data_IF_579324690231
#
_entry.id   IF_579324690231
#
_cell.length_a   1.000
_cell.length_b   1.000
_cell.length_c   1.000
_cell.angle_alpha   90.00
_cell.angle_beta   90.00
_cell.angle_gamma   90.00
#
_symmetry.space_group_name_H-M   'P 1'
#
loop_
_entity.id
_entity.type
_entity.pdbx_description
1 polymer ?
#
# COMPACT_ATOMS: atom_id res chain seq x y z
N UNK A 1 -21.38 -3.18 12.57
CA UNK A 1 -21.30 -4.25 11.64
C UNK A 1 -21.66 -3.25 10.56
N UNK A 2 -22.00 -4.14 9.20
CA UNK A 2 -22.42 -3.57 7.90
C UNK A 2 -23.41 -2.10 7.91
N UNK A 3 -24.55 -2.81 8.21
CA UNK A 3 -25.86 -2.07 8.39
C UNK A 3 -25.77 -0.55 9.44
N UNK A 4 -24.22 -0.79 10.26
CA UNK A 4 -24.32 0.18 11.59
C UNK A 4 -24.64 1.67 10.71
N UNK A 5 -25.40 2.40 11.58
CA UNK A 5 -25.39 3.95 11.36
C UNK A 5 -24.35 4.76 10.86
N UNK A 6 -24.15 5.81 10.00
CA UNK A 6 -22.83 6.15 9.23
C UNK A 6 -22.52 7.35 10.14
N UNK A 7 -23.18 7.70 11.21
CA UNK A 7 -22.47 8.61 12.27
C UNK A 7 -21.89 7.42 13.34
N UNK A 8 -21.63 5.67 13.54
CA UNK A 8 -21.08 4.97 14.13
C UNK A 8 -19.74 4.43 13.38
N UNK A 9 -19.57 4.56 12.19
CA UNK A 9 -18.84 4.67 11.04
C UNK A 9 -17.78 5.04 10.70
N UNK A 10 -17.09 5.79 11.96
CA UNK A 10 -16.65 6.68 12.12
C UNK A 10 -15.14 6.53 13.37
N UNK A 11 -14.37 7.50 13.05
CA UNK A 11 -13.14 7.39 14.47
C UNK A 11 -13.95 7.16 15.63
N UNK A 12 -15.13 8.25 15.72
CA UNK A 12 -15.71 8.56 17.21
C UNK A 12 -16.46 6.97 17.47
N UNK A 13 -17.06 6.82 16.70
CA UNK A 13 -17.64 5.18 17.01
C UNK A 13 -16.58 4.09 17.22
N UNK A 14 -15.56 4.03 16.55
CA UNK A 14 -14.29 3.59 17.11
C UNK A 14 -13.80 3.63 18.38
N UNK A 15 -14.01 5.12 18.92
CA UNK A 15 -13.60 5.56 20.17
C UNK A 15 -14.14 4.90 21.09
N UNK A 16 -15.78 5.23 20.82
CA UNK A 16 -16.64 4.91 22.00
C UNK A 16 -16.51 3.43 22.47
N UNK A 17 -16.39 2.65 21.26
CA UNK A 17 -16.52 0.86 21.20
C UNK A 17 -15.25 -0.01 22.03
N UNK A 18 -13.98 0.89 21.35
CA UNK A 18 -12.76 0.18 21.53
C UNK A 18 -11.78 1.56 21.70
N UNK A 19 -12.11 2.26 22.91
CA UNK A 19 -11.23 3.53 23.30
C UNK A 19 -9.70 2.92 23.54
N UNK A 20 -9.12 1.95 23.95
CA UNK A 20 -8.15 1.61 24.25
C UNK A 20 -7.03 1.62 22.50
N UNK A 21 -7.98 0.27 22.22
CA UNK A 21 -7.44 0.30 20.20
C UNK A 21 -7.62 1.93 19.83
N UNK A 22 -8.46 2.71 19.67
CA UNK A 22 -8.37 3.95 18.95
C UNK A 22 -7.26 4.66 19.68
N UNK A 23 -7.07 4.89 20.91
CA UNK A 23 -6.07 5.75 21.42
C UNK A 23 -4.91 5.28 20.73
N UNK A 24 -4.40 4.08 21.13
CA UNK A 24 -3.01 3.08 20.61
C UNK A 24 -2.79 3.58 19.26
N UNK A 25 -3.83 3.12 18.34
CA UNK A 25 -3.85 3.84 17.27
C UNK A 25 -3.71 5.12 16.38
N UNK A 26 -4.07 6.08 17.23
CA UNK A 26 -3.43 7.34 17.33
C UNK A 26 -2.29 7.70 17.29
N UNK A 27 -1.91 7.25 18.56
CA UNK A 27 -0.07 7.55 19.24
C UNK A 27 0.49 6.83 18.36
N UNK A 28 0.20 5.76 18.03
CA UNK A 28 1.40 4.59 16.96
C UNK A 28 1.82 5.79 15.48
N UNK A 29 0.33 6.48 15.25
CA UNK A 29 0.75 7.20 14.25
C UNK A 29 0.96 8.35 14.23
N UNK A 30 1.24 9.14 16.14
CA UNK A 30 1.89 10.03 15.81
C UNK A 30 3.51 9.98 16.77
N UNK A 31 3.70 8.67 16.85
CA UNK A 31 4.99 8.32 17.02
C UNK A 31 5.85 8.20 15.55
N UNK A 32 5.22 7.11 14.03
CA UNK A 32 5.97 7.86 13.11
C UNK A 32 5.98 9.07 12.73
N UNK A 33 5.07 10.02 12.69
CA UNK A 33 4.96 11.41 11.91
C UNK A 33 5.88 12.22 13.36
N UNK A 34 6.45 11.88 14.51
CA UNK A 34 7.45 11.84 15.34
C UNK A 34 8.51 11.72 14.77
N UNK A 35 9.29 10.92 14.79
CA UNK A 35 10.67 10.13 13.52
C UNK A 35 10.75 11.10 12.55
N UNK A 36 9.57 10.84 11.49
CA UNK A 36 9.41 12.03 10.82
C UNK A 36 10.10 13.28 10.70
N UNK A 37 9.36 14.34 11.46
CA UNK A 37 9.99 15.06 11.88
C UNK A 37 10.96 15.44 12.49
N UNK A 38 11.37 14.36 12.88
CA UNK A 38 12.81 14.61 13.91
C UNK A 38 14.18 14.46 12.90
N UNK A 39 13.67 13.81 11.49
CA UNK A 39 14.37 13.89 10.79
C UNK A 39 14.40 14.67 9.80
N UNK A 40 13.29 15.09 9.54
CA UNK A 40 13.36 16.45 8.17
C UNK A 40 12.30 17.19 8.34
N UNK A 41 12.63 17.63 9.70
CA UNK A 41 12.20 19.07 10.24
C UNK A 41 10.84 19.51 10.18
N UNK A 42 9.50 17.94 9.87
CA UNK A 42 8.28 18.52 9.70
C UNK A 42 7.69 16.96 9.42
N UNK A 43 6.32 17.24 9.79
CA UNK A 43 5.62 16.15 9.37
C UNK A 43 5.01 15.68 8.13
N UNK A 44 4.90 16.48 7.01
CA UNK A 44 4.40 16.01 5.80
C UNK A 44 5.36 17.11 4.58
N UNK A 45 5.91 16.32 3.91
CA UNK A 45 6.87 16.71 2.89
C UNK A 45 8.38 16.82 3.40
N UNK A 46 9.09 15.74 4.52
CA UNK A 46 10.28 16.18 4.64
C UNK A 46 11.36 16.41 4.05
N UNK A 47 12.36 17.15 4.10
CA UNK A 47 13.75 17.42 3.66
C UNK A 47 14.67 17.18 3.72
N UNK A 48 14.49 16.02 4.22
CA UNK A 48 16.14 15.06 5.00
C UNK A 48 16.78 14.19 3.88
N UNK A 49 16.01 13.98 3.06
CA UNK A 49 16.47 12.73 1.60
C UNK A 49 16.83 13.92 0.62
N UNK A 50 18.02 13.87 0.25
CA UNK A 50 18.50 14.68 -0.79
C UNK A 50 19.53 14.02 -1.91
N UNK A 51 19.70 14.45 -3.30
CA UNK A 51 20.63 13.71 -3.94
C UNK A 51 21.94 14.18 -2.90
N UNK A 52 22.47 12.93 -2.93
CA UNK A 52 23.75 12.34 -2.69
C UNK A 52 23.98 11.67 -1.02
N UNK A 53 22.64 11.70 -0.85
CA UNK A 53 22.42 11.00 1.21
C UNK A 53 21.55 12.08 1.38
N UNK A 54 21.86 12.44 2.92
CA UNK A 54 20.86 13.22 3.76
C UNK A 54 20.82 14.71 4.30
N UNK A 55 20.81 15.88 4.10
CA UNK A 55 20.55 17.12 4.66
C UNK A 55 21.53 17.40 6.30
N UNK A 56 21.67 16.68 6.82
CA UNK A 56 21.82 16.44 8.21
C UNK A 56 22.00 15.25 9.00
N UNK A 57 23.28 15.20 9.76
CA UNK A 57 23.89 14.17 10.45
C UNK A 57 22.28 13.32 11.56
N UNK A 58 22.61 12.38 11.76
CA UNK A 58 21.73 11.93 12.89
C UNK A 58 22.71 11.90 14.14
N UNK A 59 21.77 12.77 15.31
CA UNK A 59 22.26 13.20 16.38
C UNK A 59 22.37 12.06 17.61
N UNK A 60 23.08 12.22 18.51
CA UNK A 60 22.66 10.80 19.62
C UNK A 60 21.51 11.29 20.27
N UNK A 61 21.15 12.83 20.15
CA UNK A 61 20.17 13.01 21.03
C UNK A 61 18.63 12.79 20.68
N UNK A 62 18.89 13.10 19.36
CA UNK A 62 17.94 12.40 18.34
C UNK A 62 17.54 11.24 18.38
N UNK A 63 18.74 10.22 18.25
CA UNK A 63 18.82 8.63 18.32
C UNK A 63 18.25 8.15 19.52
N UNK A 64 18.47 8.47 20.68
CA UNK A 64 18.26 7.91 21.75
C UNK A 64 16.71 8.37 21.94
N UNK A 65 16.02 9.62 21.77
CA UNK A 65 15.09 9.72 21.89
C UNK A 65 13.45 9.03 20.47
N UNK A 66 14.41 8.73 20.08
CA UNK A 66 13.44 7.85 18.53
C UNK A 66 13.40 6.16 18.81
N UNK A 67 14.74 6.01 19.68
CA UNK A 67 14.42 4.36 20.60
C UNK A 67 13.53 4.09 21.38
N UNK A 68 13.07 5.36 22.21
CA UNK A 68 12.36 5.24 23.36
C UNK A 68 10.49 5.13 22.63
N UNK A 69 10.42 5.65 21.16
CA UNK A 69 9.12 5.65 20.37
C UNK A 69 9.02 4.59 19.66
N UNK A 70 10.18 3.96 19.59
CA UNK A 70 10.17 2.82 18.53
C UNK A 70 9.64 1.75 19.44
N UNK A 71 9.89 1.45 20.82
CA UNK A 71 9.95 0.47 21.75
C UNK A 71 8.25 0.48 21.93
N UNK A 72 7.85 1.96 22.48
CA UNK A 72 6.48 2.19 22.74
C UNK A 72 5.63 1.29 21.31
N UNK A 73 6.14 2.20 19.96
CA UNK A 73 5.22 1.53 18.59
C UNK A 73 5.12 0.00 18.35
N UNK A 74 6.75 -0.48 19.08
CA UNK A 74 6.17 -2.10 18.47
C UNK A 74 5.42 -2.85 19.50
N UNK A 75 5.53 -2.26 21.00
CA UNK A 75 4.16 -2.77 22.01
C UNK A 75 2.89 -2.38 21.09
N UNK A 76 2.63 -1.26 20.58
CA UNK A 76 1.47 -1.30 20.36
C UNK A 76 0.93 -1.98 19.15
N UNK A 77 2.21 -1.94 18.09
CA UNK A 77 1.82 -2.81 17.10
C UNK A 77 1.85 -4.33 16.73
N UNK A 78 2.19 -4.74 17.95
CA UNK A 78 2.30 -6.16 18.58
C UNK A 78 0.71 -6.72 18.96
N UNK A 79 0.36 -5.50 19.93
CA UNK A 79 -1.49 -5.65 20.73
C UNK A 79 -2.14 -5.79 19.36
N UNK A 80 -1.89 -4.91 18.35
CA UNK A 80 -2.91 -4.62 17.88
C UNK A 80 -2.86 -5.80 16.61
N UNK A 81 -1.95 -6.18 16.30
CA UNK A 81 -1.34 -7.18 15.29
C UNK A 81 -2.44 -8.27 15.57
N UNK A 82 -1.74 -8.82 17.03
CA UNK A 82 -2.75 -9.57 18.00
C UNK A 82 -4.35 -10.01 17.28
N UNK A 83 -4.73 -8.83 18.24
CA UNK A 83 -6.54 -7.92 18.36
C UNK A 83 -6.93 -8.31 16.60
N UNK A 84 -6.47 -8.09 15.67
CA UNK A 84 -6.44 -8.62 13.79
C UNK A 84 -6.42 -9.33 13.85
N UNK A 85 -5.49 -10.42 14.01
CA UNK A 85 -5.67 -11.87 13.88
C UNK A 85 -6.50 -12.63 14.42
N UNK A 86 -6.85 -12.47 15.79
CA UNK A 86 -7.78 -13.09 16.86
C UNK A 86 -9.00 -12.82 17.05
N UNK A 87 -9.45 -12.07 16.35
CA UNK A 87 -10.87 -10.88 16.64
C UNK A 87 -11.10 -10.82 15.30
N UNK A 88 -10.45 -10.23 14.74
CA UNK A 88 -11.11 -9.76 13.37
C UNK A 88 -11.16 -11.18 12.34
N UNK A 89 -10.01 -11.14 11.83
CA UNK A 89 -10.09 -12.27 10.96
C UNK A 89 -10.80 -13.58 11.01
N UNK A 90 -11.07 -13.93 12.03
CA UNK A 90 -11.90 -15.75 12.28
C UNK A 90 -13.62 -15.15 12.32
N UNK A 91 -13.65 -13.36 12.87
CA UNK A 91 -14.75 -12.94 12.83
C UNK A 91 -15.24 -12.66 11.17
N UNK A 92 -14.66 -12.71 10.08
CA UNK A 92 -14.35 -11.84 8.57
C UNK A 92 -14.14 -12.91 7.97
N UNK A 93 -14.02 -14.46 8.16
CA UNK A 93 -13.10 -15.98 7.94
C UNK A 93 -14.52 -15.94 6.52
N UNK A 94 -15.76 -15.74 6.15
CA UNK A 94 -16.81 -16.28 5.21
C UNK A 94 -16.77 -15.11 4.32
N UNK A 95 -16.63 -13.45 4.88
CA UNK A 95 -16.59 -12.40 4.22
C UNK A 95 -15.41 -12.60 3.06
N UNK A 96 -13.84 -12.95 3.74
CA UNK A 96 -13.01 -12.92 3.12
C UNK A 96 -12.75 -14.09 1.82
N UNK A 97 -13.69 -14.82 1.55
CA UNK A 97 -13.26 -15.71 0.94
C UNK A 97 -14.06 -15.12 -0.04
N UNK A 98 -15.07 -13.73 -0.93
CA UNK A 98 -15.52 -13.09 -1.40
C UNK A 98 -14.94 -11.82 -1.60
N UNK A 99 -14.21 -11.34 -1.05
CA UNK A 99 -13.88 -10.22 -0.72
C UNK A 99 -12.40 -9.48 -1.35
N UNK A 100 -12.84 -9.86 -3.12
CA UNK A 100 -11.77 -9.39 -3.98
C UNK A 100 -10.95 -10.99 -3.72
N UNK A 101 -11.09 -11.71 -3.91
CA UNK A 101 -10.29 -13.07 -3.98
C UNK A 101 -10.36 -13.83 -5.13
N UNK A 102 -9.57 -13.41 -5.90
CA UNK A 102 -9.43 -14.00 -6.95
C UNK A 102 -8.06 -14.38 -7.43
N UNK A 103 -7.65 -15.57 -8.67
CA UNK A 103 -6.25 -15.53 -8.91
C UNK A 103 -5.79 -14.17 -9.75
N UNK A 104 -5.06 -13.19 -9.28
CA UNK A 104 -4.03 -12.89 -9.77
C UNK A 104 -2.33 -12.64 -9.73
N UNK A 105 -1.28 -12.16 -10.39
CA UNK A 105 -0.24 -11.81 -10.22
C UNK A 105 0.08 -10.90 -8.87
N UNK A 106 1.02 -10.62 -8.36
CA UNK A 106 1.74 -9.79 -7.41
C UNK A 106 3.40 -9.15 -8.01
N UNK A 107 3.56 -7.86 -7.63
CA UNK A 107 4.54 -7.50 -8.15
C UNK A 107 5.01 -6.42 -6.99
N UNK A 108 6.07 -6.57 -6.51
CA UNK A 108 7.21 -5.60 -5.62
C UNK A 108 8.32 -5.60 -6.07
N UNK A 109 9.43 -4.77 -5.11
CA UNK A 109 10.71 -4.86 -4.93
C UNK A 109 11.01 -6.37 -3.61
N UNK A 110 12.13 -6.72 -3.98
CA UNK A 110 12.74 -7.94 -2.81
C UNK A 110 14.41 -7.25 -3.14
N UNK A 111 14.72 -7.66 -1.87
CA UNK A 111 16.30 -7.41 -2.11
C UNK A 111 17.05 -8.83 -2.98
N UNK A 112 18.60 -8.63 -2.47
CA UNK A 112 18.92 -9.86 -3.70
C UNK A 112 19.06 -11.27 -2.91
N UNK A 113 18.88 -11.01 -1.75
CA UNK A 113 18.65 -12.26 -1.22
C UNK A 113 16.74 -12.84 -0.98
N UNK A 114 16.38 -11.98 -1.14
CA UNK A 114 14.20 -12.33 -2.03
C UNK A 114 13.73 -11.82 -0.45
N UNK A 115 14.64 -10.72 0.33
CA UNK A 115 14.00 -10.63 1.61
C UNK A 115 13.02 -9.28 1.15
N UNK A 116 11.82 -9.00 2.09
CA UNK A 116 11.30 -7.58 2.04
C UNK A 116 11.86 -6.56 2.21
N UNK A 117 12.02 -5.40 0.73
CA UNK A 117 12.43 -4.55 0.72
C UNK A 117 11.91 -2.94 0.07
N UNK A 118 11.99 -2.00 0.49
CA UNK A 118 11.57 -1.44 0.01
C UNK A 118 12.11 0.55 -0.46
N UNK A 119 13.49 0.03 -0.71
CA UNK A 119 14.55 1.34 -1.10
C UNK A 119 15.23 0.49 -2.01
N UNK A 120 15.84 -0.42 -1.64
CA UNK A 120 17.15 -0.96 -2.58
C UNK A 120 17.19 -2.34 -3.44
N UNK A 121 15.90 -2.22 -4.14
CA UNK A 121 15.53 -3.85 -4.15
C UNK A 121 15.06 -3.98 -5.98
N UNK A 122 14.88 -5.20 -6.28
CA UNK A 122 14.84 -5.33 -7.99
C UNK A 122 13.21 -6.05 -7.62
N UNK A 123 12.50 -5.62 -8.98
CA UNK A 123 11.50 -6.32 -9.50
C UNK A 123 10.97 -7.77 -9.47
N UNK A 124 10.63 -8.39 -8.59
CA UNK A 124 9.54 -9.70 -8.67
C UNK A 124 8.53 -9.54 -8.95
N UNK A 125 8.03 -10.62 -9.54
CA UNK A 125 6.50 -10.85 -10.14
C UNK A 125 6.33 -12.31 -10.10
N UNK A 126 5.17 -12.81 -8.70
CA UNK A 126 4.82 -14.04 -8.56
C UNK A 126 3.53 -14.02 -9.23
N UNK A 127 3.46 -15.59 -9.75
CA UNK A 127 1.60 -15.52 -10.63
C UNK A 127 0.50 -15.93 -9.34
N UNK A 128 -0.44 -16.23 -9.79
CA UNK A 128 -1.83 -16.85 -8.48
C UNK A 128 -1.20 -18.35 -8.56
N UNK A 129 -0.45 -18.87 -8.58
CA UNK A 129 -0.17 -20.26 -8.28
C UNK A 129 1.51 -20.40 -7.35
N UNK A 130 2.31 -18.93 -6.80
CA UNK A 130 3.42 -18.40 -6.28
C UNK A 130 4.02 -18.47 -6.99
N UNK A 131 4.51 -18.66 -8.42
CA UNK A 131 5.74 -19.50 -9.16
C UNK A 131 5.90 -17.98 -9.37
N UNK A 132 7.79 -17.55 -9.53
CA UNK A 132 8.35 -16.51 -9.93
C UNK A 132 7.98 -16.42 -11.13
N UNK A 133 7.46 -15.45 -12.24
CA UNK A 133 7.84 -15.26 -13.36
C UNK A 133 8.18 -14.52 -13.78
N UNK A 134 9.04 -13.01 -13.01
CA UNK A 134 9.93 -12.28 -13.00
C UNK A 134 10.43 -12.32 -11.93
N UNK A 135 12.16 -12.60 -11.97
CA UNK A 135 12.71 -12.08 -10.71
C UNK A 135 13.92 -11.08 -11.26
N UNK A 136 14.48 -10.42 -10.12
CA UNK A 136 15.67 -9.51 -10.07
C UNK A 136 15.70 -8.29 -11.00
N UNK A 137 14.41 -7.97 -11.63
CA UNK A 137 14.67 -7.46 -12.75
C UNK A 137 14.86 -5.59 -12.39
N UNK A 138 15.99 -5.27 -12.94
CA UNK A 138 16.54 -4.04 -12.17
C UNK A 138 15.57 -2.64 -12.67
N UNK A 139 15.60 -2.17 -11.82
CA UNK A 139 14.36 -0.44 -12.37
C UNK A 139 14.50 0.13 -13.84
N UNK A 140 15.50 -0.07 -14.22
CA UNK A 140 16.08 0.27 -15.62
C UNK A 140 15.29 0.05 -16.69
N UNK A 141 14.48 -1.18 -16.65
CA UNK A 141 14.09 -2.26 -17.10
C UNK A 141 12.96 -2.12 -16.90
N UNK A 142 12.36 -1.74 -16.28
CA UNK A 142 10.56 -1.92 -15.66
C UNK A 142 9.77 -2.24 -17.32
N UNK A 143 10.07 -0.65 -18.06
CA UNK A 143 9.30 -1.16 -18.87
C UNK A 143 9.58 -1.92 -19.77
N UNK A 144 10.32 -3.16 -19.72
CA UNK A 144 10.35 -4.71 -20.73
C UNK A 144 9.11 -5.45 -20.03
N UNK A 145 8.71 -4.82 -19.10
CA UNK A 145 7.64 -5.78 -17.87
C UNK A 145 6.90 -5.13 -18.02
N UNK A 146 6.49 -3.87 -17.29
CA UNK A 146 5.06 -2.99 -17.33
C UNK A 146 4.61 -2.12 -18.43
N UNK A 147 3.64 -2.42 -18.61
CA UNK A 147 3.16 -1.48 -19.86
C UNK A 147 1.78 -0.74 -19.23
N UNK A 148 0.97 0.04 -19.75
CA UNK A 148 0.49 1.09 -18.96
C UNK A 148 -1.35 1.42 -20.47
N UNK A 149 -1.85 0.85 -19.63
CA UNK A 149 -3.36 1.03 -21.12
C UNK A 149 -3.95 2.47 -20.15
N UNK A 150 -5.18 3.11 -21.17
CA UNK A 150 -5.43 3.73 -21.20
C UNK A 150 -7.35 3.42 -21.44
N UNK A 151 -8.26 4.16 -20.42
CA UNK A 151 -9.89 3.84 -20.87
C UNK A 151 -10.21 4.95 -20.74
N UNK A 152 -11.65 4.88 -21.60
CA UNK A 152 -12.29 6.19 -21.47
C UNK A 152 -13.03 6.47 -20.33
N UNK A 153 -13.37 5.34 -19.28
CA UNK A 153 -13.56 5.91 -18.32
C UNK A 153 -13.57 6.25 -16.85
N UNK A 154 -11.95 6.52 -17.37
CA UNK A 154 -11.19 6.41 -15.91
C UNK A 154 -10.10 7.75 -16.59
N UNK A 155 -9.81 8.80 -15.21
CA UNK A 155 -8.41 9.54 -15.71
C UNK A 155 -7.25 8.88 -14.96
N UNK A 156 -7.24 7.56 -14.74
CA UNK A 156 -6.37 7.15 -13.96
C UNK A 156 -5.52 5.70 -15.10
N UNK A 157 -4.15 5.37 -15.52
CA UNK A 157 -3.84 4.60 -16.50
C UNK A 157 -4.22 3.43 -15.45
N UNK A 158 -3.94 2.11 -16.48
CA UNK A 158 -4.03 0.65 -15.96
C UNK A 158 -2.16 -0.23 -16.26
N UNK A 159 -1.83 -0.06 -15.56
CA UNK A 159 -0.88 -0.81 -15.48
C UNK A 159 -0.69 -2.29 -15.45
N UNK A 160 -0.30 -3.44 -16.60
CA UNK A 160 -0.51 -4.14 -16.49
C UNK A 160 0.64 -5.14 -16.89
N UNK A 161 1.32 -6.14 -16.14
CA UNK A 161 2.47 -7.45 -16.92
C UNK A 161 2.28 -7.24 -18.44
N UNK A 162 3.06 -6.75 -19.57
CA UNK A 162 3.54 -6.66 -21.18
C UNK A 162 3.04 -8.17 -21.03
N UNK A 163 4.10 -9.16 -20.85
CA UNK A 163 4.10 -10.69 -21.80
C UNK A 163 3.10 -10.76 -21.46
N UNK A 164 1.49 -10.90 -20.39
CA UNK A 164 0.26 -11.38 -20.77
C UNK A 164 -0.50 -10.19 -21.44
N UNK A 165 -0.17 -9.22 -21.84
CA UNK A 165 -1.08 -8.46 -22.25
C UNK A 165 -2.16 -7.89 -21.76
N UNK A 166 -2.69 -6.47 -22.07
CA UNK A 166 -4.03 -5.96 -21.64
C UNK A 166 -5.18 -6.72 -21.25
N UNK A 167 -6.66 -7.22 -20.42
CA UNK A 167 -6.13 -6.89 -19.10
C UNK A 167 -5.45 -8.13 -18.48
N UNK A 168 -5.46 -9.43 -19.44
CA UNK A 168 -5.23 -10.59 -18.34
C UNK A 168 -3.69 -10.54 -18.12
N UNK A 169 -2.89 -8.96 -17.78
CA UNK A 169 -1.43 -8.93 -17.04
C UNK A 169 -1.75 -8.10 -15.76
N UNK A 170 -3.21 -8.13 -15.94
CA UNK A 170 -3.32 -7.59 -13.83
C UNK A 170 -2.54 -8.34 -13.00
N UNK A 171 -1.97 -7.14 -12.19
CA UNK A 171 -1.70 -7.49 -10.77
C UNK A 171 -1.90 -6.78 -9.58
N UNK A 172 -1.50 -7.18 -8.55
CA UNK A 172 -1.18 -5.94 -7.20
C UNK A 172 0.06 -5.72 -7.16
N UNK A 173 0.25 -4.64 -6.36
CA UNK A 173 0.82 -4.17 -5.08
C UNK A 173 1.13 -4.16 -3.70
N UNK A 174 1.47 -3.63 -3.39
CA UNK A 174 1.68 -3.17 -1.54
C UNK A 174 1.97 -4.15 -0.79
N UNK A 175 1.51 -3.60 0.59
CA UNK A 175 1.60 -4.97 1.55
C UNK A 175 1.17 -6.24 1.16
N UNK A 176 -0.20 -6.47 0.58
CA UNK A 176 -0.39 -8.05 0.50
C UNK A 176 0.50 -8.77 -0.63
N UNK A 177 1.01 -8.05 -1.73
CA UNK A 177 2.24 -7.91 -2.63
C UNK A 177 3.51 -8.58 -2.42
N UNK A 178 4.31 -7.44 -1.66
CA UNK A 178 5.16 -7.88 -0.95
C UNK A 178 5.34 -8.81 -0.39
N UNK A 179 4.40 -8.86 0.84
CA UNK A 179 4.72 -10.37 1.81
C UNK A 179 4.05 -11.65 1.09
N UNK A 180 3.60 -11.65 -0.26
CA UNK A 180 3.28 -13.10 -1.11
C UNK A 180 5.00 -13.16 -1.85
N UNK A 181 5.25 -12.14 -2.21
CA UNK A 181 6.46 -12.09 -3.29
C UNK A 181 8.02 -12.25 -2.25
N UNK A 182 8.11 -11.53 -1.32
CA UNK A 182 9.17 -12.00 -0.46
C UNK A 182 9.06 -13.18 0.20
N UNK A 183 10.59 -13.85 0.57
CA UNK A 183 10.65 -14.79 0.96
C UNK A 183 10.59 -14.94 2.52
N UNK A 184 11.51 -13.51 3.41
CA UNK A 184 11.38 -13.32 4.59
C UNK A 184 10.79 -12.12 4.89
N UNK A 185 10.60 -11.42 6.13
CA UNK A 185 10.89 -10.26 6.24
C UNK A 185 12.14 -9.61 6.80
N UNK A 186 13.04 -10.40 7.20
CA UNK A 186 14.26 -10.15 7.35
C UNK A 186 14.30 -9.09 8.68
N UNK A 187 13.49 -9.54 9.86
CA UNK A 187 13.05 -9.16 11.46
C UNK A 187 12.37 -10.14 11.90
N UNK A 188 12.57 -10.84 13.20
CA UNK A 188 12.64 -11.49 14.35
C UNK A 188 10.91 -11.47 14.11
N UNK A 189 10.32 -10.68 14.69
CA UNK A 189 8.63 -10.94 14.63
C UNK A 189 8.10 -10.97 13.38
N UNK A 190 8.41 -9.83 12.77
CA UNK A 190 7.52 -10.09 11.45
C UNK A 190 7.88 -10.97 10.30
N UNK A 191 8.66 -11.79 10.71
CA UNK A 191 9.37 -13.12 9.78
C UNK A 191 7.87 -14.26 10.87
N UNK A 192 7.82 -14.06 12.29
CA UNK A 192 6.72 -14.89 12.22
C UNK A 192 5.37 -14.73 11.65
N UNK A 193 5.20 -13.28 12.10
CA UNK A 193 4.01 -13.05 10.98
C UNK A 193 3.59 -13.22 10.05
N UNK A 194 4.75 -12.95 9.44
CA UNK A 194 4.56 -13.67 7.96
C UNK A 194 4.73 -14.97 7.75
N UNK A 195 4.87 -15.87 8.43
CA UNK A 195 4.64 -17.64 8.34
C UNK A 195 3.20 -17.70 8.76
N UNK A 196 2.52 -16.68 9.62
CA UNK A 196 1.28 -16.97 10.22
C UNK A 196 0.20 -16.52 8.90
N UNK A 197 0.40 -15.12 8.44
CA UNK A 197 0.17 -14.61 6.99
C UNK A 197 -0.22 -15.39 5.97
N UNK A 198 1.16 -16.39 5.64
CA UNK A 198 1.30 -17.69 4.46
C UNK A 198 0.24 -18.82 5.32
N UNK A 199 -0.25 -18.80 6.25
CA UNK A 199 -1.39 -20.00 6.55
C UNK A 199 -2.72 -19.91 5.75
N UNK A 200 -3.01 -17.84 6.43
CA UNK A 200 -4.35 -17.56 6.08
C UNK A 200 -5.28 -18.00 4.08
N UNK A 201 -4.40 -18.70 3.36
CA UNK A 201 -4.43 -19.25 2.49
C UNK A 201 -4.07 -21.00 2.08
N UNK A 202 -4.25 -21.47 2.09
CA UNK A 202 -3.59 -23.08 1.36
C UNK A 202 -2.85 -23.47 0.60
N UNK A 203 -1.49 -23.37 0.26
CA UNK A 203 -0.83 -23.89 -1.27
C UNK A 203 -0.50 -22.56 -2.08
N UNK A 204 -0.82 -21.89 -2.17
CA UNK A 204 -0.97 -20.40 -3.03
C UNK A 204 -0.58 -19.26 -2.03
N UNK A 205 -0.74 -17.77 -3.03
CA UNK A 205 -0.38 -16.75 -2.44
C UNK A 205 -1.75 -16.35 -1.73
N UNK A 206 -1.91 -15.61 -0.36
CA UNK A 206 -3.00 -14.99 -0.18
C UNK A 206 -3.47 -13.60 -1.01
N UNK A 207 -4.44 -14.43 -1.61
CA UNK A 207 -5.37 -13.20 -2.65
C UNK A 207 -6.15 -12.75 -1.98
N UNK A 208 -6.74 -13.08 -1.31
CA UNK A 208 -8.45 -11.94 -0.50
C UNK A 208 -7.90 -10.45 -0.33
N UNK A 209 -8.09 -9.44 -0.74
CA UNK A 209 -8.34 -8.36 -0.65
C UNK A 209 -8.48 -7.90 0.90
N UNK A 210 -9.33 -8.36 1.50
CA UNK A 210 -9.32 -8.34 2.69
C UNK A 210 -8.17 -8.55 3.79
N UNK A 211 -6.94 -9.09 3.39
CA UNK A 211 -5.72 -9.21 3.96
C UNK A 211 -4.57 -8.24 3.73
N UNK A 212 -5.02 -7.40 2.89
CA UNK A 212 -3.93 -6.13 3.15
C UNK A 212 -4.04 -5.74 4.09
N UNK A 213 -4.97 -5.22 5.41
CA UNK A 213 -4.87 -4.83 6.47
C UNK A 213 -4.34 -5.79 7.35
N UNK A 214 -4.09 -7.31 7.17
CA UNK A 214 -2.73 -7.86 7.67
C UNK A 214 -1.18 -7.72 7.72
N UNK A 215 -1.60 -7.67 5.83
CA UNK A 215 -0.14 -7.71 5.80
C UNK A 215 0.36 -6.34 6.10
N UNK A 216 -0.46 -4.84 5.56
CA UNK A 216 -0.17 -3.72 6.63
C UNK A 216 0.86 -4.45 8.10
N UNK A 217 -0.39 -4.48 9.14
CA UNK A 217 0.13 -4.61 10.12
C UNK A 217 1.22 -5.10 10.50
N UNK A 218 1.67 -6.53 9.63
CA UNK A 218 3.06 -7.14 9.73
C UNK A 218 4.18 -6.24 9.10
N UNK A 219 3.75 -4.99 8.06
CA UNK A 219 4.70 -4.12 8.14
C UNK A 219 4.95 -3.31 8.62
N UNK A 220 4.16 -2.91 9.43
CA UNK A 220 4.41 -1.89 10.52
C UNK A 220 5.51 -2.20 11.31
N UNK A 221 5.53 -3.55 11.96
CA UNK A 221 6.29 -4.34 12.70
C UNK A 221 7.44 -4.11 12.08
N UNK A 222 7.36 -4.54 10.95
CA UNK A 222 9.32 -5.06 10.17
C UNK A 222 9.59 -3.52 10.26
N UNK A 223 8.92 -2.42 9.96
CA UNK A 223 9.38 -1.27 9.75
C UNK A 223 10.14 -0.42 11.31
N UNK A 224 9.22 -1.04 12.34
CA UNK A 224 9.71 -0.85 13.68
C UNK A 224 10.54 -1.51 14.28
N UNK A 225 10.95 -2.74 14.00
CA UNK A 225 12.20 -3.24 13.81
C UNK A 225 13.38 -2.85 12.85
N UNK A 226 12.95 -2.51 12.14
CA UNK A 226 13.54 -2.29 11.01
C UNK A 226 14.43 -0.52 11.57
N UNK A 227 13.77 0.12 12.20
CA UNK A 227 14.10 1.15 12.63
C UNK A 227 14.79 0.96 13.85
N UNK A 228 14.36 0.23 14.71
CA UNK A 228 15.38 -0.50 16.09
C UNK A 228 16.53 -0.78 15.70
N UNK A 229 16.92 -1.77 14.70
CA UNK A 229 18.12 -2.31 14.20
C UNK A 229 19.08 -0.98 13.56
N UNK A 230 18.30 -0.16 12.70
CA UNK A 230 19.05 0.90 12.30
C UNK A 230 19.48 1.99 13.26
N UNK A 231 18.80 1.71 14.23
CA UNK A 231 19.32 3.33 15.22
C UNK A 231 19.99 2.62 16.20
N UNK A 232 20.76 1.37 16.38
CA UNK A 232 21.09 0.16 17.22
C UNK A 232 22.85 0.50 16.28
N UNK A 233 22.88 0.71 15.17
CA UNK A 233 24.33 0.53 13.97
C UNK A 233 24.75 2.17 14.46
N UNK A 234 26.40 1.92 15.33
CA UNK A 234 26.98 2.78 15.32
C UNK A 234 27.19 3.55 14.15
N UNK A 235 27.12 3.50 13.13
CA UNK A 235 27.40 4.23 11.77
C UNK A 235 26.02 4.78 11.31
N UNK A 236 25.42 4.48 11.95
CA UNK A 236 24.28 5.75 12.32
C UNK A 236 24.45 7.27 12.39
N UNK A 237 24.94 7.56 13.04
CA UNK A 237 25.97 8.59 13.67
C UNK A 237 26.82 9.64 12.68
N UNK A 238 27.65 9.08 11.61
CA UNK A 238 28.71 9.48 10.65
C UNK A 238 28.35 10.67 10.51
N UNK A 239 29.06 11.28 10.47
CA UNK A 239 29.03 13.27 10.15
C UNK A 239 28.71 13.44 8.68
N UNK A 240 29.70 12.14 7.43
CA UNK A 240 30.03 12.38 6.40
C UNK A 240 28.55 11.51 5.52
N UNK A 241 27.45 12.64 5.45
CA UNK A 241 25.83 12.29 5.11
C UNK A 241 25.68 12.33 3.74
N UNK A 242 26.38 13.03 2.98
CA UNK A 242 25.89 13.48 1.64
C UNK A 242 27.10 13.46 0.59
N UNK A 243 27.11 12.29 -0.42
CA UNK A 243 28.10 13.16 -1.59
C UNK A 243 27.53 14.07 -2.42
N UNK A 244 28.36 14.79 -2.93
CA UNK A 244 28.35 15.88 -4.40
C UNK A 244 28.49 15.10 -5.13
N UNK A 245 27.28 14.90 -6.25
CA UNK A 245 27.58 14.74 -7.80
C UNK A 245 27.05 15.15 -8.43
N UNK A 246 27.41 15.39 -9.99
CA UNK A 246 27.17 15.74 -11.01
C UNK A 246 26.23 14.74 -11.57
N UNK A 247 25.31 15.09 -12.69
CA UNK A 247 24.56 14.57 -13.39
C UNK A 247 25.81 13.63 -14.17
N UNK A 248 25.06 12.60 -14.46
CA UNK A 248 26.46 11.18 -14.84
C UNK A 248 25.57 10.72 -16.10
N UNK A 249 24.07 10.97 -16.10
CA UNK A 249 23.19 10.50 -17.27
C UNK A 249 21.92 11.06 -18.07
N UNK A 250 21.65 11.92 -18.38
CA UNK A 250 20.18 12.05 -18.85
C UNK A 250 18.95 11.37 -18.79
N UNK A 251 18.99 10.25 -18.55
CA UNK A 251 18.16 9.18 -18.32
C UNK A 251 17.84 9.07 -17.32
N UNK A 252 17.01 8.87 -16.22
CA UNK A 252 17.53 7.98 -14.85
C UNK A 252 15.67 7.51 -14.31
N UNK A 253 15.93 6.18 -13.72
CA UNK A 253 14.76 5.65 -13.37
C UNK A 253 15.12 5.48 -11.85
N UNK A 254 13.91 6.01 -10.65
CA UNK A 254 13.94 5.30 -9.93
C UNK A 254 12.35 4.34 -9.07
N UNK A 255 12.81 3.69 -8.49
CA UNK A 255 11.76 2.63 -7.85
C UNK A 255 11.72 2.60 -6.41
N UNK A 256 10.52 2.51 -5.90
CA UNK A 256 10.36 2.27 -4.32
C UNK A 256 9.47 1.60 -3.88
N UNK A 257 9.04 1.30 -3.22
CA UNK A 257 7.44 0.81 -2.02
C UNK A 257 7.18 1.57 -1.29
N UNK A 258 6.18 2.41 -2.09
CA UNK A 258 5.58 3.28 -0.77
C UNK A 258 4.42 2.42 0.10
N UNK A 259 4.01 3.31 1.01
CA UNK A 259 2.76 1.99 1.79
C UNK A 259 1.69 1.47 0.85
N UNK A 260 1.53 2.46 -0.52
CA UNK A 260 0.18 2.04 -1.31
C UNK A 260 0.97 0.72 -2.71
N UNK A 261 2.15 0.69 -2.43
CA UNK A 261 2.84 -0.48 -3.37
C UNK A 261 3.74 0.35 -4.27
N UNK A 262 3.83 -0.43 -5.21
CA UNK A 262 5.57 0.17 -6.29
C UNK A 262 5.35 1.60 -6.27
N UNK A 263 6.14 2.59 -6.59
CA UNK A 263 6.10 3.72 -7.16
C UNK A 263 7.48 3.72 -8.30
N UNK A 264 7.28 4.01 -9.36
CA UNK A 264 8.35 4.15 -10.46
C UNK A 264 8.24 5.58 -10.78
N UNK A 265 9.24 6.19 -11.14
CA UNK A 265 9.67 7.54 -11.41
C UNK A 265 10.49 7.71 -12.18
N UNK A 266 10.36 7.47 -13.43
CA UNK A 266 11.41 7.43 -14.81
C UNK A 266 11.29 9.27 -15.81
N UNK A 267 12.37 10.21 -15.47
CA UNK A 267 13.07 11.12 -15.97
C UNK A 267 13.91 11.05 -16.84
N UNK A 268 13.62 12.07 -17.75
CA UNK A 268 14.77 12.80 -18.57
C UNK A 268 15.31 14.09 -18.56
N UNK A 269 16.74 14.43 -19.07
CA UNK A 269 16.64 15.41 -18.68
C UNK A 269 17.62 15.98 -19.69
N UNK A 270 17.88 17.72 -20.37
CA UNK A 270 18.64 17.92 -20.82
C UNK A 270 20.02 18.54 -20.30
N UNK A 271 21.14 19.06 -20.83
CA UNK A 271 22.73 18.91 -20.43
C UNK A 271 22.48 19.72 -19.33
N UNK A 272 21.34 21.29 -19.69
CA UNK A 272 20.83 22.41 -18.35
C UNK A 272 20.45 21.18 -17.09
N UNK A 273 19.92 20.21 -17.24
CA UNK A 273 19.21 19.82 -16.54
C UNK A 273 17.69 19.72 -15.71
N UNK A 274 17.48 20.49 -17.13
CA UNK A 274 15.46 20.90 -17.52
C UNK A 274 15.05 19.41 -17.37
N UNK A 275 13.79 19.00 -16.98
CA UNK A 275 13.34 17.85 -17.61
C UNK A 275 12.24 18.28 -18.76
N UNK A 276 13.00 16.96 -19.74
CA UNK A 276 11.94 17.04 -21.42
C UNK A 276 11.38 15.66 -21.30
N UNK A 277 11.49 14.89 -20.59
CA UNK A 277 10.45 13.91 -20.10
C UNK A 277 10.25 13.51 -18.87
N UNK A 278 8.82 12.36 -18.63
CA UNK A 278 8.47 12.22 -17.51
C UNK A 278 7.28 10.80 -17.28
N UNK A 279 8.07 9.56 -16.87
CA UNK A 279 6.84 8.80 -16.61
C UNK A 279 6.55 8.75 -15.05
N UNK A 280 5.42 8.55 -14.72
CA UNK A 280 5.41 8.40 -13.21
C UNK A 280 3.98 7.25 -13.28
N UNK A 281 4.32 6.10 -13.07
CA UNK A 281 3.84 4.84 -12.52
C UNK A 281 3.63 4.64 -11.05
N UNK A 282 2.27 5.06 -10.75
CA UNK A 282 1.86 5.29 -9.53
C UNK A 282 1.64 4.35 -8.89
N UNK A 283 1.60 4.07 -7.70
CA UNK A 283 1.55 2.90 -6.63
C UNK A 283 0.05 2.68 -6.48
N UNK A 284 -0.98 3.48 -6.82
CA UNK A 284 -2.12 3.22 -6.33
C UNK A 284 -2.31 2.57 -7.77
N UNK A 285 -2.33 3.08 -9.20
CA UNK A 285 -2.59 3.17 -10.29
C UNK A 285 -2.54 1.50 -10.68
N UNK A 286 -1.21 0.77 -10.04
CA UNK A 286 -1.22 -0.84 -10.25
C UNK A 286 -1.68 -1.49 -9.75
N UNK A 287 -2.89 -1.20 -9.05
CA UNK A 287 -4.28 -1.87 -8.33
C UNK A 287 -5.67 -1.45 -8.61
N UNK A 288 -5.62 -0.72 -10.04
CA UNK A 288 -6.56 -0.13 -10.52
C UNK A 288 -7.69 -1.47 -11.38
N UNK A 289 -6.56 -2.22 -11.63
CA UNK A 289 -7.37 -3.90 -12.49
C UNK A 289 -8.38 -4.61 -11.83
N UNK A 290 -6.94 -4.58 -10.64
CA UNK A 290 -7.71 -5.36 -9.50
C UNK A 290 -8.56 -4.92 -8.64
N UNK A 291 -8.77 -3.80 -8.47
CA UNK A 291 -9.59 -3.20 -7.44
C UNK A 291 -10.97 -3.16 -7.84
N UNK A 292 -11.07 -2.50 -9.49
CA UNK A 292 -12.23 -2.79 -10.12
C UNK A 292 -12.89 -4.18 -10.58
N UNK A 293 -11.85 -5.55 -10.76
CA UNK A 293 -12.37 -6.57 -10.37
C UNK A 293 -13.26 -7.23 -8.90
N UNK A 294 -12.28 -5.98 -7.92
CA UNK A 294 -12.52 -6.86 -6.89
C UNK A 294 -14.00 -5.92 -6.58
N UNK A 295 -14.21 -5.04 -6.88
CA UNK A 295 -15.54 -4.17 -6.48
C UNK A 295 -16.30 -4.65 -7.39
N UNK A 296 -16.37 -5.25 -8.78
CA UNK A 296 -17.55 -6.07 -8.99
C UNK A 296 -17.79 -7.56 -8.47
N UNK A 297 -17.19 -7.86 -7.95
CA UNK A 297 -16.95 -9.14 -7.43
C UNK A 297 -17.94 -9.51 -6.35
N UNK A 298 -17.71 -8.32 -5.00
CA UNK A 298 -18.14 -7.60 -3.54
C UNK A 298 -19.51 -7.10 -4.23
N UNK A 299 -19.96 -6.72 -5.21
CA UNK A 299 -21.04 -5.84 -5.83
C UNK A 299 -22.27 -7.10 -6.19
N UNK A 300 -21.21 -7.94 -7.12
CA UNK A 300 -22.30 -9.44 -7.62
C UNK A 300 -22.77 -10.25 -6.36
N UNK A 301 -22.34 -10.10 -5.00
CA UNK A 301 -22.43 -10.65 -4.01
C UNK A 301 -23.40 -10.19 -3.01
N UNK A 302 -23.37 -9.03 -3.07
CA UNK A 302 -23.90 -8.43 -2.01
C UNK A 302 -24.69 -6.95 -2.28
N UNK A 303 -24.79 -6.69 -3.96
CA UNK A 303 -25.67 -6.10 -4.19
C UNK A 303 -27.09 -6.91 -4.78
N UNK A 304 -28.33 -7.26 -3.76
CA UNK A 304 -29.22 -8.37 -4.60
C UNK A 304 -30.45 -7.77 -4.56
N UNK A 305 -31.15 -6.52 -4.34
CA UNK A 305 -31.98 -6.27 -3.39
C UNK A 305 -32.16 -5.04 -5.12
N UNK A 306 -33.81 -4.42 -5.41
CA UNK A 306 -34.31 -3.60 -5.99
C UNK A 306 -33.73 -2.53 -5.91
N UNK A 307 -33.28 -2.01 -4.42
CA UNK A 307 -33.28 -1.28 -3.79
C UNK A 307 -31.85 -0.74 -3.31
N UNK A 308 -31.04 -0.05 -3.25
CA UNK A 308 -29.63 -0.02 -2.53
C UNK A 308 -29.55 0.17 -1.05
N UNK A 309 -29.08 -0.21 -0.15
CA UNK A 309 -29.07 -0.52 1.43
C UNK A 309 -27.64 0.10 1.50
N UNK A 310 -27.13 0.52 2.92
CA UNK A 310 -26.17 1.19 3.19
C UNK A 310 -25.13 -0.25 3.24
N UNK A 311 -25.50 -0.88 4.19
CA UNK A 311 -24.74 -2.42 3.89
C UNK A 311 -23.96 -2.63 2.84
N UNK A 312 -24.78 -2.65 2.08
CA UNK A 312 -24.54 -3.30 0.89
C UNK A 312 -23.14 -2.28 -0.07
N UNK A 313 -23.29 -0.92 0.34
CA UNK A 313 -22.14 0.15 -0.25
C UNK A 313 -20.92 0.23 0.75
N UNK A 314 -21.43 0.05 1.72
CA UNK A 314 -20.33 0.12 2.69
C UNK A 314 -19.25 -1.31 2.48
N UNK A 315 -19.94 -2.47 2.17
CA UNK A 315 -19.00 -3.31 1.67
C UNK A 315 -17.82 -3.24 0.59
N UNK A 316 -18.57 -2.43 -0.93
CA UNK A 316 -18.06 -2.23 -1.59
C UNK A 316 -16.70 -0.70 -1.39
N UNK A 317 -17.26 -0.11 -0.21
CA UNK A 317 -16.41 0.96 0.03
C UNK A 317 -15.18 0.21 0.92
N UNK A 318 -15.47 -0.96 1.70
CA UNK A 318 -14.26 -1.47 2.68
C UNK A 318 -13.72 -2.12 1.93
N UNK A 319 -14.13 -2.97 0.21
CA UNK A 319 -13.12 -3.04 -0.88
C UNK A 319 -12.24 -2.30 -1.05
N UNK A 320 -12.41 -1.51 -0.79
CA UNK A 320 -11.64 -0.14 -1.65
C UNK A 320 -10.61 -0.29 -0.71
N UNK A 321 -10.92 0.51 0.85
CA UNK A 321 -10.60 0.78 1.62
C UNK A 321 -9.06 -0.72 1.86
N UNK A 322 -9.64 -1.66 1.45
CA UNK A 322 -8.07 -2.45 1.53
C UNK A 322 -7.02 -1.92 0.58
N UNK A 323 -6.74 -1.29 -0.25
CA UNK A 323 -5.93 -0.90 -0.99
C UNK A 323 -5.35 0.15 -0.92
N UNK A 324 -6.20 1.20 0.31
CA UNK A 324 -5.62 2.66 0.98
C UNK A 324 -5.63 3.28 -0.31
N UNK A 325 -6.25 3.75 -1.45
CA UNK A 325 -5.61 4.36 -2.47
C UNK A 325 -5.58 5.83 -2.50
N UNK A 326 -4.67 6.48 -2.76
CA UNK A 326 -4.50 7.25 -3.03
C UNK A 326 -4.68 8.19 -4.57
N UNK A 327 -6.27 8.64 -4.59
CA UNK A 327 -7.02 8.89 -5.91
C UNK A 327 -6.26 10.32 -6.47
N UNK A 328 -5.82 11.06 -6.08
CA UNK A 328 -5.09 12.53 -5.67
C UNK A 328 -4.15 12.03 -6.61
N UNK A 329 -3.24 11.08 -6.09
CA UNK A 329 -1.81 10.80 -6.64
C UNK A 329 -1.82 10.31 -8.32
N UNK A 330 -3.26 9.76 -8.25
CA UNK A 330 -3.54 8.67 -9.07
C UNK A 330 -3.88 9.33 -10.69
N UNK A 331 -4.37 10.47 -9.66
CA UNK A 331 -5.25 10.99 -10.92
C UNK A 331 -5.14 13.10 -11.25
N UNK A 332 -5.58 13.21 -12.41
CA UNK A 332 -5.36 14.95 -12.48
C UNK A 332 -6.55 15.16 -12.91
N UNK A 333 -7.24 15.12 -11.97
CA UNK A 333 -8.86 15.43 -12.21
C UNK A 333 -9.37 17.10 -11.17
N UNK A 334 -9.82 17.74 -11.91
CA UNK A 334 -10.22 19.24 -11.27
C UNK A 334 -11.54 18.95 -10.57
N UNK A 335 -11.39 19.43 -9.40
CA UNK A 335 -12.73 19.80 -8.64
C UNK A 335 -13.10 18.92 -7.68
N UNK A 336 -14.51 18.76 -6.90
CA UNK A 336 -15.14 17.76 -5.95
C UNK A 336 -15.61 16.89 -6.82
N UNK A 337 -15.20 15.43 -6.62
CA UNK A 337 -15.79 14.04 -6.93
C UNK A 337 -16.84 13.57 -5.97
N UNK A 338 -17.75 13.93 -6.35
CA UNK A 338 -19.08 13.30 -5.59
C UNK A 338 -18.89 11.77 -6.04
N UNK A 339 -19.45 10.88 -4.95
CA UNK A 339 -19.48 9.34 -5.25
C UNK A 339 -20.83 9.37 -5.66
N UNK A 340 -21.34 9.00 -6.72
CA UNK A 340 -22.68 8.62 -7.22
C UNK A 340 -22.87 7.37 -7.72
N UNK A 341 -23.75 6.33 -7.33
CA UNK A 341 -23.75 5.26 -7.19
C UNK A 341 -25.27 5.11 -8.34
N UNK A 342 -25.50 4.40 -9.19
CA UNK A 342 -26.73 3.85 -9.75
C UNK A 342 -26.89 2.41 -10.41
N UNK A 343 -27.76 1.86 -9.58
CA UNK A 343 -28.12 0.65 -10.03
C UNK A 343 -29.46 0.25 -11.25
N UNK A 344 -29.02 -0.22 -12.24
CA UNK A 344 -29.53 -0.30 -13.60
C UNK A 344 -29.88 -1.45 -13.63
N UNK A 345 -31.30 -1.91 -14.25
CA UNK A 345 -31.69 -2.84 -14.88
C UNK A 345 -30.90 -3.94 -16.32
N UNK A 346 -30.93 -5.19 -16.48
CA UNK A 346 -30.44 -5.95 -17.53
C UNK A 346 -31.04 -4.83 -19.06
N UNK A 347 -32.01 -3.68 -19.16
CA UNK A 347 -31.87 -3.44 -19.97
C UNK A 347 -31.12 -1.48 -20.14
N UNK A 348 -30.26 -1.44 -18.99
CA UNK A 348 -29.45 -0.38 -18.76
C UNK A 348 -30.50 0.57 -18.19
N UNK A 349 -31.62 0.57 -17.73
CA UNK A 349 -32.59 1.79 -17.14
C UNK A 349 -32.27 1.89 -15.84
N UNK A 350 -31.63 3.05 -15.34
CA UNK A 350 -31.52 3.39 -14.21
C UNK A 350 -33.00 3.18 -13.04
N UNK A 351 -32.45 2.48 -12.12
CA UNK A 351 -33.61 1.47 -11.21
C UNK A 351 -33.77 2.30 -9.82
N UNK A 352 -32.39 2.69 -9.47
CA UNK A 352 -31.96 3.37 -8.25
C UNK A 352 -30.76 4.12 -7.91
N UNK A 353 -31.08 5.69 -7.39
CA UNK A 353 -29.69 6.08 -7.53
C UNK A 353 -29.01 6.67 -5.85
N UNK A 354 -28.05 6.28 -5.66
CA UNK A 354 -27.28 7.12 -4.23
C UNK A 354 -26.11 7.69 -4.70
N UNK A 355 -26.04 9.66 -3.79
CA UNK A 355 -25.70 10.16 -4.45
C UNK A 355 -25.49 10.85 -2.50
N UNK A 356 -23.52 10.65 -2.90
CA UNK A 356 -23.08 11.27 -1.88
C UNK A 356 -22.31 12.82 -1.91
N UNK A 357 -22.74 13.57 -1.85
CA UNK A 357 -22.21 15.23 -1.60
C UNK A 357 -21.18 15.32 -0.93
N UNK A 358 -20.56 16.33 -0.55
CA UNK A 358 -19.77 16.68 0.58
C UNK A 358 -20.21 17.39 2.04
N UNK A 359 -21.72 16.92 1.84
CA UNK A 359 -21.97 17.83 3.18
C UNK A 359 -22.62 16.46 4.19
N UNK A 360 -20.57 16.22 4.77
CA UNK A 360 -20.62 15.79 6.00
C UNK A 360 -19.70 15.87 6.42
#
# INVERSE_FOLDING_TARGET
GWDCPPSERNIFGVMFRFPQLAREGIRLRQIGQTIIEMLGGKKVHPTWVVPGGVSEPLTEEKRKSMLVLVDEGLDIAKRTYAFYKDDVVPKFKDEAKHFGNFPTMFLSLVSPQGRLEHYDGLLRIKDSSGRIVEDMVPSSEYESIIGEAVEPFSYMKFPYYKPRGYPNGMYRVGPLARLNNCDSCGTPFADVALAEFRTLQESKPVASSFHYHYARLVEIIFALESIDRLLNDPSILNTFVRARARSNTLDGVGISEAPRGTLIHHYRINDDGLMTWMNLVIATGHNNLAMNKGIKQVAQKYVKARKLQEGMLNRVEALIRCYDPCLSCASHAWGQMPLQIELRDAQGRVVDTMTRGNDG
#
